data_IF_119647662484
#
_entry.id   IF_119647662484
#
_cell.length_a   1.000
_cell.length_b   1.000
_cell.length_c   1.000
_cell.angle_alpha   90.00
_cell.angle_beta   90.00
_cell.angle_gamma   90.00
#
_symmetry.space_group_name_H-M   'P 1'
#
loop_
_entity.id
_entity.type
_entity.pdbx_description
1 polymer ?
#
# COMPACT_ATOMS: atom_id res chain seq x y z
N UNK A 1 10.78 20.94 -9.12
CA UNK A 1 10.03 19.68 -9.15
C UNK A 1 10.86 18.46 -9.42
N UNK A 2 10.33 17.06 -8.33
CA UNK A 2 10.29 16.21 -8.49
C UNK A 2 9.52 15.38 -9.55
N UNK A 3 10.17 15.78 -10.75
CA UNK A 3 9.34 15.30 -12.02
C UNK A 3 9.49 14.08 -12.82
N UNK A 4 10.31 13.12 -12.26
CA UNK A 4 10.59 11.84 -13.01
C UNK A 4 10.08 10.54 -12.88
N UNK A 5 9.94 9.64 -13.43
CA UNK A 5 9.67 8.32 -12.72
C UNK A 5 10.74 7.91 -11.70
N UNK A 6 10.82 7.05 -11.33
CA UNK A 6 11.92 6.07 -10.34
C UNK A 6 11.77 4.92 -10.73
N UNK A 7 12.81 4.46 -11.02
CA UNK A 7 13.04 2.69 -11.17
C UNK A 7 14.13 2.33 -10.10
N UNK A 8 13.57 1.43 -9.46
CA UNK A 8 14.71 0.26 -8.74
C UNK A 8 14.76 -0.64 -9.22
N UNK A 9 15.78 -2.02 -9.42
CA UNK A 9 15.81 -3.54 -9.82
C UNK A 9 16.82 -4.25 -8.55
N UNK A 10 16.55 -5.53 -8.86
CA UNK A 10 17.50 -6.22 -8.46
C UNK A 10 17.29 -7.97 -8.85
N UNK A 11 18.43 -8.95 -8.72
CA UNK A 11 18.23 -9.89 -9.65
C UNK A 11 17.73 -10.78 -8.59
N UNK A 12 16.84 -11.67 -9.19
CA UNK A 12 16.06 -12.36 -8.26
C UNK A 12 15.70 -13.81 -9.18
N UNK A 13 16.62 -14.96 -9.01
CA UNK A 13 16.05 -16.02 -9.62
C UNK A 13 16.70 -15.72 -10.97
N UNK A 14 15.93 -16.51 -12.00
CA UNK A 14 16.41 -16.32 -13.40
C UNK A 14 16.09 -15.00 -14.43
N UNK A 15 15.78 -13.58 -13.50
CA UNK A 15 15.37 -12.58 -14.09
C UNK A 15 15.65 -11.36 -12.90
N UNK A 16 15.07 -10.00 -12.99
CA UNK A 16 14.60 -9.11 -12.00
C UNK A 16 13.03 -8.76 -11.88
N UNK A 17 13.95 -8.42 -10.35
CA UNK A 17 12.55 -7.69 -9.97
C UNK A 17 12.84 -6.29 -10.26
N UNK A 18 11.26 -5.40 -10.92
CA UNK A 18 11.64 -4.18 -11.47
C UNK A 18 10.51 -3.55 -10.84
N UNK A 19 10.77 -2.38 -9.88
CA UNK A 19 9.67 -1.18 -9.01
C UNK A 19 9.91 -0.30 -9.69
N UNK A 20 8.68 0.43 -10.29
CA UNK A 20 7.99 1.80 -10.72
C UNK A 20 7.61 2.75 -9.92
N UNK A 21 7.52 3.81 -10.12
CA UNK A 21 7.24 4.99 -9.29
C UNK A 21 6.58 6.45 -10.05
N UNK A 22 5.42 6.26 -10.55
CA UNK A 22 5.67 8.02 -11.29
C UNK A 22 4.88 9.08 -10.50
N UNK A 23 5.33 10.33 -11.23
CA UNK A 23 5.06 11.81 -10.67
C UNK A 23 3.31 11.57 -10.67
N UNK A 24 2.52 10.39 -11.71
CA UNK A 24 1.11 10.51 -11.46
C UNK A 24 0.84 10.17 -9.95
N UNK A 25 1.30 9.34 -9.40
CA UNK A 25 1.01 8.55 -8.19
C UNK A 25 1.44 9.08 -7.49
N UNK A 26 1.85 10.43 -6.72
CA UNK A 26 2.73 10.83 -6.02
C UNK A 26 3.62 9.86 -4.89
N UNK A 27 4.64 8.92 -5.82
CA UNK A 27 5.23 7.96 -5.09
C UNK A 27 4.38 6.44 -4.78
N UNK A 28 3.35 6.22 -4.60
CA UNK A 28 2.68 4.79 -4.51
C UNK A 28 3.62 3.95 -5.67
N UNK A 29 3.76 2.78 -5.65
CA UNK A 29 4.16 1.80 -6.49
C UNK A 29 3.04 1.36 -7.75
N UNK A 30 3.51 1.95 -8.67
CA UNK A 30 2.63 1.81 -10.52
C UNK A 30 2.80 0.65 -10.73
N UNK A 31 4.04 -0.32 -10.55
CA UNK A 31 4.60 -1.67 -11.22
C UNK A 31 5.45 -1.93 -10.45
N UNK A 32 5.29 -3.65 -10.78
CA UNK A 32 6.09 -4.42 -9.53
C UNK A 32 6.45 -5.64 -10.95
N UNK A 33 7.14 -6.04 -11.42
CA UNK A 33 7.89 -6.92 -12.29
C UNK A 33 8.56 -7.54 -11.92
N UNK A 34 8.57 -9.10 -12.75
CA UNK A 34 9.86 -10.03 -12.16
C UNK A 34 8.94 -10.94 -13.47
N UNK A 35 10.26 -11.10 -13.95
CA UNK A 35 10.21 -12.54 -15.05
C UNK A 35 9.56 -11.99 -16.35
N UNK A 36 8.94 -10.66 -16.50
CA UNK A 36 7.85 -10.13 -17.93
C UNK A 36 6.62 -9.67 -17.22
N UNK A 37 6.44 -10.58 -16.29
CA UNK A 37 4.89 -10.27 -15.52
C UNK A 37 5.14 -9.20 -14.67
N UNK A 38 3.67 -8.80 -15.10
CA UNK A 38 3.79 -7.56 -14.11
C UNK A 38 2.58 -8.38 -12.89
N UNK A 39 2.78 -7.42 -11.58
CA UNK A 39 2.08 -7.81 -10.18
C UNK A 39 0.89 -7.05 -10.28
N UNK A 40 0.92 -5.81 -10.54
CA UNK A 40 -0.28 -4.20 -10.06
C UNK A 40 -0.98 -3.97 -11.33
N UNK A 41 -2.45 -3.80 -11.30
CA UNK A 41 -3.21 -3.59 -11.87
C UNK A 41 -3.26 -2.05 -11.33
N UNK A 42 -2.23 -1.22 -12.12
CA UNK A 42 -2.39 0.35 -11.57
C UNK A 42 -3.29 1.17 -12.51
N UNK A 43 -4.22 0.65 -12.90
CA UNK A 43 -5.21 1.12 -13.81
C UNK A 43 -5.63 3.07 -13.10
N UNK A 44 -6.37 2.89 -11.92
CA UNK A 44 -6.75 3.84 -11.24
C UNK A 44 -6.26 4.63 -9.84
N UNK A 45 -6.48 5.68 -9.63
CA UNK A 45 -5.38 5.45 -8.11
C UNK A 45 -5.89 5.04 -7.28
N UNK A 46 -6.37 3.96 -7.21
CA UNK A 46 -7.33 3.30 -5.79
C UNK A 46 -6.13 1.78 -5.83
N UNK A 47 -5.78 1.31 -7.04
CA UNK A 47 -4.97 0.33 -7.11
C UNK A 47 -3.66 0.40 -7.56
N UNK A 48 -3.11 1.05 -6.39
CA UNK A 48 -1.45 0.67 -6.55
C UNK A 48 -0.76 -0.10 -5.90
N UNK A 49 0.19 -0.59 -5.65
CA UNK A 49 1.15 -1.19 -4.78
C UNK A 49 1.39 0.17 -3.22
N UNK A 50 0.53 0.27 -2.41
CA UNK A 50 0.61 1.41 -1.53
C UNK A 50 0.19 1.33 -0.19
N UNK A 51 -0.34 2.23 0.32
CA UNK A 51 -0.62 2.57 1.64
C UNK A 51 -2.25 3.87 2.28
N UNK A 52 -2.32 3.40 2.91
CA UNK A 52 -3.50 3.93 3.37
C UNK A 52 -3.73 4.26 4.98
N UNK A 53 -4.51 5.19 5.39
CA UNK A 53 -4.75 5.14 6.99
C UNK A 53 -6.34 5.27 7.10
N UNK A 54 -7.03 4.98 7.82
CA UNK A 54 -8.62 5.16 8.09
C UNK A 54 -9.02 5.72 9.71
N UNK A 55 -9.07 7.36 10.13
CA UNK A 55 -9.32 7.68 11.01
C UNK A 55 -10.71 7.94 11.32
N UNK A 56 -10.92 7.91 12.94
CA UNK A 56 -12.35 7.89 13.78
C UNK A 56 -12.66 9.58 13.44
N UNK A 57 -12.05 10.38 13.57
CA UNK A 57 -12.13 11.80 12.92
C UNK A 57 -13.51 12.59 13.98
N UNK A 58 -13.77 12.08 15.41
CA UNK A 58 -14.30 12.55 16.29
C UNK A 58 -15.75 11.64 16.34
N UNK A 59 -15.71 10.47 15.25
CA UNK A 59 -17.10 9.54 15.67
C UNK A 59 -16.52 7.94 15.27
N UNK A 60 -17.25 6.90 15.61
CA UNK A 60 -16.82 5.66 15.00
C UNK A 60 -16.05 5.65 13.69
N UNK A 61 -15.17 4.66 13.44
CA UNK A 61 -14.67 4.46 12.04
C UNK A 61 -15.57 3.95 11.34
N UNK A 62 -16.27 4.39 9.91
CA UNK A 62 -17.57 3.71 8.96
C UNK A 62 -16.60 3.93 7.85
N UNK A 63 -16.27 3.16 7.00
CA UNK A 63 -16.00 3.27 5.70
C UNK A 63 -14.73 4.10 5.35
N UNK A 64 -15.08 4.92 4.15
CA UNK A 64 -13.47 5.49 3.97
C UNK A 64 -13.94 7.35 4.50
N UNK A 65 -14.31 7.29 5.60
CA UNK A 65 -14.67 8.39 5.39
C UNK A 65 -14.08 9.64 6.00
N UNK A 66 -13.08 9.13 6.82
CA UNK A 66 -11.60 9.75 6.98
C UNK A 66 -10.11 8.89 6.76
N UNK A 67 -10.26 9.33 5.20
CA UNK A 67 -8.60 8.17 4.72
C UNK A 67 -7.89 8.78 3.89
N UNK A 68 -7.00 9.33 4.31
CA UNK A 68 -5.70 9.70 3.95
C UNK A 68 -5.21 8.07 3.11
N UNK A 69 -4.46 8.66 1.62
CA UNK A 69 -4.22 7.62 1.14
C UNK A 69 -3.00 7.70 0.12
N UNK A 70 -2.06 7.46 0.07
CA UNK A 70 -0.81 7.69 -0.83
C UNK A 70 -0.91 7.85 -2.32
N UNK A 71 -1.73 7.12 -2.78
CA UNK A 71 -1.41 7.42 -4.07
C UNK A 71 -2.37 8.60 -4.78
N UNK A 72 -3.29 8.81 -4.55
CA UNK A 72 -4.35 9.96 -4.40
C UNK A 72 -5.51 9.74 -4.05
N UNK A 73 -6.48 10.76 -4.33
CA UNK A 73 -7.96 10.62 -3.82
C UNK A 73 -8.62 9.85 -5.53
N UNK A 74 -10.21 9.63 -4.76
CA UNK A 74 -10.73 9.10 -5.36
C UNK A 74 -11.34 9.97 -7.35
N UNK A 75 -11.51 11.16 -6.64
CA UNK A 75 -11.89 12.30 -8.14
C UNK A 75 -10.42 11.95 -9.05
N UNK A 76 -9.12 11.66 -8.37
CA UNK A 76 -8.08 11.63 -9.61
C UNK A 76 -8.40 10.34 -10.70
N UNK A 77 -8.95 9.01 -10.14
CA UNK A 77 -9.56 8.30 -11.28
C UNK A 77 -8.34 7.61 -12.11
N UNK A 78 -8.66 7.26 -13.19
CA UNK A 78 -7.25 6.99 -14.12
C UNK A 78 -6.62 8.50 -14.59
N UNK A 79 -7.05 9.79 -14.22
CA UNK A 79 -6.25 10.98 -14.68
C UNK A 79 -4.65 10.57 -14.56
N UNK A 80 -4.25 11.80 -14.89
CA UNK A 80 -2.52 11.56 -15.19
C UNK A 80 -1.83 12.69 -13.99
N UNK A 81 -2.65 12.94 -13.02
CA UNK A 81 -2.27 13.94 -11.39
C UNK A 81 -2.80 13.39 -10.68
N UNK A 82 -2.05 13.85 -9.57
CA UNK A 82 -2.41 13.18 -8.06
C UNK A 82 -2.73 13.70 -7.15
N UNK A 83 -3.48 13.91 -6.25
CA UNK A 83 -4.29 15.03 -5.20
C UNK A 83 -2.98 14.86 -3.69
N UNK A 84 -2.52 13.35 -3.95
CA UNK A 84 -1.04 13.20 -3.12
C UNK A 84 0.00 14.34 -3.57
N UNK A 85 0.44 13.76 -2.26
CA UNK A 85 1.84 15.13 -2.74
C UNK A 85 3.29 14.67 -2.84
N UNK A 86 4.25 14.20 -3.57
CA UNK A 86 5.40 13.50 -3.27
C UNK A 86 6.28 14.34 -3.32
N UNK A 87 6.71 14.83 -1.64
CA UNK A 87 7.64 15.48 -0.62
C UNK A 87 9.27 15.43 -1.31
N UNK A 88 9.46 13.79 -0.96
CA UNK A 88 10.85 13.49 -0.93
C UNK A 88 10.83 11.91 -2.27
N UNK A 89 12.18 11.79 -2.28
CA UNK A 89 12.43 10.64 -3.07
C UNK A 89 13.40 10.40 -2.97
N UNK A 90 14.33 9.34 -2.92
CA UNK A 90 15.60 8.35 -3.65
C UNK A 90 15.32 7.12 -4.20
N UNK A 91 15.97 7.14 -5.16
CA UNK A 91 16.00 5.57 -5.45
C UNK A 91 17.42 5.32 -6.46
N UNK A 92 17.81 4.31 -5.49
CA UNK A 92 18.93 4.05 -6.52
C UNK A 92 19.70 2.34 -6.06
N UNK A 93 19.71 1.59 -7.36
CA UNK A 93 19.71 0.22 -6.90
C UNK A 93 18.71 -0.44 -6.73
N UNK A 94 18.48 -1.23 -5.40
CA UNK A 94 17.64 -2.24 -5.44
C UNK A 94 16.68 -0.93 -4.15
N UNK A 95 16.43 -0.07 -3.79
CA UNK A 95 16.37 0.56 -2.53
C UNK A 95 15.26 1.64 -3.00
N UNK A 96 14.23 2.12 -2.53
CA UNK A 96 13.56 3.38 -3.10
C UNK A 96 12.97 4.09 -1.72
N UNK A 97 13.39 5.11 -1.53
CA UNK A 97 12.41 5.66 -0.45
C UNK A 97 11.70 7.17 -1.12
N UNK A 98 10.54 7.11 -0.45
CA UNK A 98 9.39 8.08 -0.73
C UNK A 98 8.90 8.62 0.57
N UNK A 99 8.69 10.34 0.82
CA UNK A 99 7.64 10.63 1.27
C UNK A 99 6.44 11.75 0.97
N UNK A 100 5.38 11.03 1.09
CA UNK A 100 4.17 11.76 0.34
C UNK A 100 3.48 12.60 1.23
N UNK A 101 2.85 13.07 1.30
CA UNK A 101 1.69 14.08 2.11
C UNK A 101 0.21 13.32 1.43
N UNK A 102 -0.26 12.59 2.07
CA UNK A 102 -1.32 11.84 1.81
C UNK A 102 -2.54 12.77 1.49
N UNK A 103 -3.83 12.44 0.33
CA UNK A 103 -4.76 13.35 0.20
C UNK A 103 -5.73 12.50 0.52
N UNK A 104 -6.79 12.82 1.04
CA UNK A 104 -8.21 12.26 1.63
C UNK A 104 -8.56 11.48 0.33
N UNK A 105 -9.66 10.20 0.67
CA UNK A 105 -9.80 9.50 -0.45
C UNK A 105 -10.78 10.32 -0.88
N UNK A 106 -11.93 10.61 -0.13
CA UNK A 106 -13.36 11.52 -0.32
C UNK A 106 -13.14 13.29 -0.40
N UNK A 107 -13.47 13.70 -1.35
CA UNK A 107 -13.54 14.74 -1.48
C UNK A 107 -14.79 15.32 -0.42
N UNK A 108 -14.54 16.67 0.16
CA UNK A 108 -15.93 17.55 1.25
C UNK A 108 -16.65 17.46 0.92
N UNK A 109 -18.35 16.59 1.68
CA UNK A 109 -19.17 16.53 0.86
C UNK A 109 -19.82 15.33 -0.03
N UNK A 110 -18.47 14.43 -0.58
CA UNK A 110 -19.09 12.98 -0.95
C UNK A 110 -19.18 11.87 0.22
N UNK A 111 -19.90 10.66 -0.21
CA UNK A 111 -20.08 9.88 0.74
C UNK A 111 -19.46 8.30 0.11
N UNK A 112 -19.35 7.65 1.28
CA UNK A 112 -18.89 6.17 1.16
C UNK A 112 -19.57 5.22 1.45
N UNK A 113 -20.36 4.12 0.99
CA UNK A 113 -21.82 3.51 1.50
C UNK A 113 -22.71 4.53 2.44
N UNK A 114 -23.07 5.65 2.01
CA UNK A 114 -23.70 6.63 2.56
C UNK A 114 -23.27 7.18 3.59
N UNK A 115 -22.10 7.03 4.05
CA UNK A 115 -21.11 7.65 5.29
C UNK A 115 -20.91 9.03 4.65
N UNK A 116 -20.93 10.12 5.09
CA UNK A 116 -20.20 11.55 4.62
C UNK A 116 -18.90 11.27 5.05
N UNK A 117 -18.30 11.97 3.90
CA UNK A 117 -16.70 12.40 4.53
C UNK A 117 -16.86 13.44 5.18
N UNK A 118 -15.54 12.71 6.51
CA UNK A 118 -15.10 14.00 7.62
C UNK A 118 -14.38 14.72 7.37
N UNK A 119 -13.83 14.89 6.37
CA UNK A 119 -12.38 15.79 5.96
C UNK A 119 -13.15 17.53 5.58
N UNK A 120 -12.59 18.22 5.84
CA UNK A 120 -12.77 19.60 5.29
C UNK A 120 -12.71 20.62 4.19
N UNK A 121 -11.03 19.61 3.58
CA UNK A 121 -10.22 19.87 2.76
C UNK A 121 -9.78 18.19 2.26
N UNK A 122 -9.35 18.64 0.31
CA UNK A 122 -8.89 17.41 -0.24
C UNK A 122 -7.19 16.41 0.26
N UNK A 123 -7.02 17.74 0.77
CA UNK A 123 -5.23 17.81 1.46
C UNK A 123 -5.21 17.31 2.65
N UNK A 124 -4.63 15.85 2.76
CA UNK A 124 -4.48 16.36 4.76
C UNK A 124 -2.73 16.54 4.65
N UNK A 125 -2.70 16.58 6.24
CA UNK A 125 -1.61 16.48 7.15
C UNK A 125 -0.72 15.43 7.67
N UNK A 126 -1.58 14.82 6.56
CA UNK A 126 -0.58 13.04 6.99
C UNK A 126 0.83 13.00 6.03
N UNK A 127 1.47 12.50 6.85
CA UNK A 127 2.88 12.22 6.04
C UNK A 127 3.38 10.80 5.87
N UNK A 128 3.73 10.18 4.79
CA UNK A 128 3.57 8.74 4.39
C UNK A 128 5.64 8.64 4.13
N UNK A 129 6.04 8.13 5.17
CA UNK A 129 7.64 7.81 4.70
C UNK A 129 7.55 6.14 4.47
N UNK A 130 7.79 5.91 3.05
CA UNK A 130 8.02 4.35 2.85
C UNK A 130 9.62 4.52 2.17
N UNK A 131 9.92 2.61 2.66
CA UNK A 131 11.21 2.55 2.28
C UNK A 131 10.83 1.00 1.85
N UNK A 132 11.33 1.04 0.72
CA UNK A 132 11.33 -0.77 -0.03
C UNK A 132 12.55 -0.90 -0.39
N UNK A 133 13.03 -2.08 -0.24
CA UNK A 133 14.32 -3.14 -0.50
C UNK A 133 13.86 -3.89 -1.36
N UNK A 134 14.56 -4.03 -2.48
CA UNK A 134 14.39 -5.70 -3.53
C UNK A 134 15.51 -6.56 -3.08
N UNK A 135 15.00 -7.59 -2.00
CA UNK A 135 15.97 -9.00 -1.73
C UNK A 135 17.07 -8.93 -0.44
N UNK A 136 16.28 -9.71 0.25
CA UNK A 136 16.66 -10.34 1.97
C UNK A 136 17.78 -10.95 1.71
N UNK A 137 18.56 -10.71 2.34
CA UNK A 137 20.22 -12.16 2.45
C UNK A 137 19.80 -13.74 2.42
N UNK A 138 19.80 -14.14 1.01
CA UNK A 138 19.15 -15.64 0.82
C UNK A 138 17.89 -15.79 0.55
N UNK A 139 16.82 -14.38 0.52
CA UNK A 139 15.68 -14.15 -0.09
C UNK A 139 16.10 -13.30 -1.11
N UNK A 140 16.77 -13.30 -2.56
CA UNK A 140 16.55 -12.37 -3.56
C UNK A 140 14.99 -11.75 -3.90
N UNK A 141 13.83 -12.57 -3.70
CA UNK A 141 12.66 -12.44 -3.90
C UNK A 141 11.54 -11.70 -3.23
N UNK A 142 12.55 -11.85 -1.92
CA UNK A 142 11.54 -10.56 -0.74
C UNK A 142 11.89 -9.28 -1.07
N UNK A 143 10.61 -8.54 -1.06
CA UNK A 143 10.62 -7.25 -1.08
C UNK A 143 10.70 -6.74 0.63
N UNK A 144 11.34 -6.06 1.37
CA UNK A 144 11.15 -5.24 2.60
C UNK A 144 10.52 -4.25 2.37
N UNK A 145 9.92 -3.88 2.93
CA UNK A 145 8.56 -2.99 2.97
C UNK A 145 8.21 -2.06 4.33
N UNK A 146 8.88 -1.46 4.99
CA UNK A 146 9.09 0.16 5.88
C UNK A 146 8.04 0.90 5.42
N UNK A 147 6.78 1.36 6.24
CA UNK A 147 6.48 2.35 6.56
C UNK A 147 6.29 3.22 7.70
N UNK A 148 5.75 4.01 7.57
CA UNK A 148 6.13 5.22 8.83
C UNK A 148 4.89 6.19 8.51
N UNK A 149 3.85 5.95 9.55
CA UNK A 149 2.87 7.42 9.21
C UNK A 149 3.09 8.43 10.18
N UNK A 150 3.20 9.17 9.79
CA UNK A 150 3.38 10.61 11.18
C UNK A 150 1.79 11.38 10.62
N UNK A 151 1.01 11.60 11.96
CA UNK A 151 -0.50 12.22 11.78
C UNK A 151 -0.26 13.18 12.81
N UNK A 152 -0.89 14.12 12.23
CA UNK A 152 -0.93 15.80 12.29
C UNK A 152 -0.78 15.87 13.72
N UNK A 153 -0.24 17.15 14.34
CA UNK A 153 -0.20 17.16 16.03
C UNK A 153 -1.40 17.62 16.38
N UNK A 154 -2.16 18.48 15.89
CA UNK A 154 -3.44 19.16 15.83
C UNK A 154 -5.23 17.92 15.57
N UNK A 155 -4.71 16.89 14.95
CA UNK A 155 -5.71 16.37 15.30
C UNK A 155 -5.74 15.05 16.18
N UNK A 156 -6.88 14.80 16.76
CA UNK A 156 -7.03 13.80 18.09
C UNK A 156 -8.10 12.69 17.77
N UNK A 157 -7.37 10.98 17.96
CA UNK A 157 -7.92 10.32 16.94
C UNK A 157 -8.01 8.98 18.44
N UNK A 158 -8.96 8.34 18.24
CA UNK A 158 -9.11 7.52 19.50
C UNK A 158 -8.91 6.26 18.52
N UNK A 159 -8.94 5.78 17.65
CA UNK A 159 -8.82 4.84 16.98
C UNK A 159 -8.45 5.34 15.26
N UNK A 160 -6.96 4.23 15.03
CA UNK A 160 -7.10 4.50 13.71
C UNK A 160 -6.76 3.15 13.00
N UNK A 161 -7.42 2.49 11.91
CA UNK A 161 -6.51 1.87 10.97
C UNK A 161 -5.58 2.02 9.89
N UNK A 162 -4.40 1.29 10.08
CA UNK A 162 -3.68 1.41 9.02
C UNK A 162 -3.74 0.23 8.26
N UNK A 163 -3.54 0.51 7.03
CA UNK A 163 -3.16 -0.13 5.85
C UNK A 163 -1.81 -0.20 5.52
N UNK A 164 -1.19 -0.82 5.78
CA UNK A 164 0.25 -0.81 5.90
C UNK A 164 0.97 -1.12 4.54
N UNK A 165 -0.07 -1.87 3.73
CA UNK A 165 0.19 -1.82 2.48
C UNK A 165 -0.69 -3.31 1.93
N UNK A 166 -1.66 -2.66 0.85
CA UNK A 166 -2.34 -3.06 0.11
C UNK A 166 -2.08 -2.84 -1.76
N UNK A 167 -2.11 -4.10 -2.63
CA UNK A 167 -2.21 -3.89 -3.56
C UNK A 167 -3.00 -4.89 -4.37
N UNK A 168 -3.22 -4.48 -5.84
CA UNK A 168 -4.30 -4.69 -6.33
C UNK A 168 -3.53 -5.50 -8.18
N UNK A 169 -3.79 -6.87 -7.93
CA UNK A 169 -3.13 -7.24 -8.57
C UNK A 169 -4.01 -7.94 -9.91
N UNK A 170 -3.69 -7.90 -11.45
CA UNK A 170 -4.33 -8.28 -12.50
C UNK A 170 -5.23 -9.51 -12.12
N UNK A 171 -6.27 -9.60 -13.23
CA UNK A 171 -7.11 -10.71 -13.05
C UNK A 171 -6.93 -12.04 -13.08
N UNK A 172 -5.77 -12.41 -13.38
CA UNK A 172 -5.13 -13.81 -13.68
C UNK A 172 -4.59 -14.08 -12.40
N UNK A 173 -4.47 -13.56 -11.54
CA UNK A 173 -3.71 -13.91 -10.28
C UNK A 173 -5.08 -14.38 -9.40
N UNK A 174 -5.62 -15.42 -10.36
CA UNK A 174 -7.22 -16.00 -9.44
C UNK A 174 -7.04 -17.33 -8.58
N UNK A 175 -6.23 -17.26 -7.65
CA UNK A 175 -5.76 -18.34 -7.43
C UNK A 175 -5.42 -17.85 -5.96
N UNK A 176 -6.55 -17.15 -4.83
CA UNK A 176 -6.56 -17.53 -3.98
C UNK A 176 -5.83 -18.53 -2.61
N UNK A 177 -4.76 -17.93 -1.88
CA UNK A 177 -4.45 -18.86 -1.05
C UNK A 177 -4.30 -17.73 0.22
N UNK A 178 -4.00 -18.54 1.34
CA UNK A 178 -3.81 -18.23 2.65
C UNK A 178 -2.36 -19.05 2.95
N UNK A 179 -1.59 -18.45 4.07
CA UNK A 179 -0.83 -19.17 4.59
C UNK A 179 -0.86 -19.90 5.98
N UNK A 180 -1.59 -21.34 5.81
CA UNK A 180 -1.91 -21.92 7.35
C UNK A 180 -0.62 -21.97 8.28
N UNK A 181 -0.82 -21.78 9.62
CA UNK A 181 0.88 -21.36 10.25
C UNK A 181 0.64 -22.85 11.41
N UNK A 182 -0.45 -23.30 11.29
CA UNK A 182 -0.50 -24.70 12.02
C UNK A 182 -0.04 -26.04 11.00
N UNK A 183 -0.67 -26.07 9.76
CA UNK A 183 -0.57 -26.71 8.78
C UNK A 183 1.25 -26.55 7.80
N UNK A 184 1.47 -25.21 8.35
CA UNK A 184 2.78 -24.67 7.59
C UNK A 184 2.85 -25.02 6.01
N UNK A 185 1.81 -24.51 5.19
CA UNK A 185 1.04 -25.05 3.93
C UNK A 185 0.39 -23.70 3.70
N UNK A 186 0.19 -23.24 2.14
CA UNK A 186 -0.50 -22.75 1.27
C UNK A 186 -2.12 -23.43 1.34
N UNK A 187 -3.22 -23.06 1.95
CA UNK A 187 -4.45 -23.69 1.63
C UNK A 187 -4.91 -22.69 0.63
N UNK A 188 -6.26 -22.65 0.01
CA UNK A 188 -7.37 -22.54 -0.38
C UNK A 188 -7.96 -21.24 0.38
N UNK A 189 -7.94 -20.12 0.17
CA UNK A 189 -8.63 -19.21 0.89
C UNK A 189 -10.09 -18.97 -0.11
N UNK A 190 -11.02 -18.89 0.89
CA UNK A 190 -12.47 -19.23 0.18
C UNK A 190 -13.21 -17.28 0.58
N UNK A 191 -13.95 -16.96 -0.09
CA UNK A 191 -14.07 -15.45 -0.44
C UNK A 191 -14.57 -14.74 1.05
N UNK A 192 -14.82 -16.12 1.89
CA UNK A 192 -15.00 -15.43 3.18
C UNK A 192 -15.17 -14.02 4.19
N UNK A 193 -14.93 -13.46 4.93
CA UNK A 193 -15.64 -12.46 5.13
C UNK A 193 -14.78 -11.10 4.47
N UNK A 194 -13.89 -11.12 4.18
CA UNK A 194 -12.67 -10.32 3.48
C UNK A 194 -11.44 -10.29 4.39
N UNK A 195 -11.45 -9.55 5.71
CA UNK A 195 -10.36 -9.17 6.63
C UNK A 195 -10.28 -10.88 7.42
N UNK A 196 -8.63 -11.23 7.30
CA UNK A 196 -8.42 -11.99 8.02
C UNK A 196 -6.70 -12.16 8.57
N UNK A 197 -6.24 -12.68 9.52
CA UNK A 197 -5.36 -12.61 10.40
C UNK A 197 -4.26 -13.50 9.31
N UNK A 198 -4.17 -14.59 8.72
CA UNK A 198 -2.96 -14.74 8.14
C UNK A 198 -2.77 -14.50 7.21
N UNK A 199 -1.20 -14.24 6.45
CA UNK A 199 -0.59 -13.83 5.18
C UNK A 199 -1.41 -14.54 4.37
N UNK A 200 -2.27 -13.98 3.23
CA UNK A 200 -2.30 -14.17 1.78
C UNK A 200 -1.58 -14.11 0.42
N UNK A 201 -1.81 -15.10 0.27
CA UNK A 201 -1.28 -15.14 -1.52
C UNK A 201 -2.19 -15.44 -2.29
N UNK A 202 -1.80 -14.61 -3.65
CA UNK A 202 -2.67 -14.76 -4.83
C UNK A 202 -1.05 -15.36 -5.73
N UNK A 203 -2.02 -16.24 -6.70
CA UNK A 203 -0.86 -17.11 -8.02
C UNK A 203 -2.07 -17.18 -8.63
N UNK A 204 -1.08 -17.16 -9.97
CA UNK A 204 -1.98 -16.93 -11.28
C UNK A 204 -2.23 -18.56 -11.56
N UNK A 205 -3.30 -19.59 -12.52
CA UNK A 205 -3.47 -20.55 -12.13
C UNK A 205 -2.28 -21.74 -12.54
N UNK A 206 -1.39 -21.12 -13.42
CA UNK A 206 -0.16 -22.13 -13.71
C UNK A 206 0.84 -22.40 -12.41
N UNK A 207 0.97 -21.31 -11.58
CA UNK A 207 1.40 -21.47 -9.91
C UNK A 207 2.87 -21.10 -10.90
N UNK A 208 2.97 -20.19 -11.82
CA UNK A 208 4.09 -19.87 -12.52
C UNK A 208 4.95 -18.04 -11.78
N UNK A 209 3.82 -17.74 -11.28
CA UNK A 209 3.54 -16.11 -10.48
C UNK A 209 2.79 -15.74 -9.23
N UNK A 210 3.35 -15.91 -8.35
CA UNK A 210 2.10 -15.48 -6.70
C UNK A 210 3.43 -14.46 -5.99
N UNK A 211 2.40 -13.84 -5.74
CA UNK A 211 2.73 -12.92 -4.32
C UNK A 211 2.09 -12.63 -3.07
N UNK A 212 2.42 -12.41 -2.48
CA UNK A 212 1.96 -12.66 -0.95
C UNK A 212 2.65 -11.40 -0.11
N UNK A 213 1.68 -11.12 1.30
CA UNK A 213 2.37 -10.00 2.23
C UNK A 213 1.99 -10.53 3.22
N UNK A 214 3.09 -10.09 4.11
CA UNK A 214 3.21 -10.57 5.72
C UNK A 214 3.66 -9.87 6.57
N UNK A 215 3.21 -9.68 7.40
CA UNK A 215 3.67 -8.49 8.63
C UNK A 215 4.58 -8.94 9.28
N UNK A 216 6.07 -8.88 9.24
CA UNK A 216 6.66 -9.36 10.23
C UNK A 216 5.89 -8.71 11.37
N UNK A 217 5.47 -9.72 12.59
CA UNK A 217 5.20 -9.50 14.26
C UNK A 217 6.76 -9.39 14.66
N UNK A 218 7.25 -8.05 14.96
CA UNK A 218 8.22 -7.67 16.18
C UNK A 218 7.13 -6.22 16.68
N UNK A 219 7.04 -7.04 17.76
CA UNK A 219 6.19 -5.90 19.04
C UNK A 219 7.52 -6.02 19.67
N UNK A 220 7.92 -5.07 19.88
CA UNK A 220 8.85 -4.46 21.05
C UNK A 220 8.52 -4.86 22.33
N UNK A 221 8.92 -5.36 23.64
CA UNK A 221 8.30 -6.04 24.79
C UNK A 221 8.48 -4.45 25.84
N UNK A 222 8.11 -3.36 25.11
CA UNK A 222 8.04 -2.18 26.35
C UNK A 222 7.30 -1.26 25.44
N UNK A 223 6.52 -1.67 24.56
CA UNK A 223 6.04 -0.63 24.01
C UNK A 223 4.25 0.12 25.04
N UNK A 224 4.34 1.03 25.22
CA UNK A 224 3.60 2.15 26.27
C UNK A 224 3.40 3.13 25.17
N UNK A 225 1.70 3.23 24.68
CA UNK A 225 1.16 3.67 24.35
C UNK A 225 1.28 5.56 25.06
N UNK A 226 0.83 6.61 24.13
CA UNK A 226 1.10 7.94 25.44
C UNK A 226 0.50 8.12 26.57
N UNK A 227 1.11 8.84 27.41
CA UNK A 227 0.97 9.54 28.81
C UNK A 227 -0.51 10.40 28.93
#
# INVERSE_FOLDING_TARGET
>A
MLSTESVIRAPAGPSEIVITTTPRLAGAIHSLTWNGKEFIDSHDHGRQLQSAINCDAGGPIAAETFNPTEAGSRDDGAGLTSTSRLLHRIAHGNQLQTTTQMAFWLAPGQTSHDQPARNISRFSNHLLTKRVTIGEPGLPQVLRYDVTFSLPADEQHRHVVFEALTGYMPAEFDIFLRFDPKERRLVPLSDGPGEQADPVVLSTADGQFAMGIVAEESLPADLRGPR
#
